data_IF_337397622928
#
_entry.id   IF_337397622928
#
_cell.length_a   1.000
_cell.length_b   1.000
_cell.length_c   1.000
_cell.angle_alpha   90.00
_cell.angle_beta   90.00
_cell.angle_gamma   90.00
#
_symmetry.space_group_name_H-M   'P 1'
#
loop_
_entity.id
_entity.type
_entity.pdbx_description
1 polymer ?
#
# COMPACT_ATOMS: atom_id res chain seq x y z
N UNK A 1 8.75 -19.16 -8.28
CA UNK A 1 7.84 -18.41 -9.31
C UNK A 1 7.00 -17.12 -8.71
N UNK A 2 7.00 -16.78 -9.44
CA UNK A 2 5.88 -15.23 -9.08
C UNK A 2 4.90 -15.23 -8.61
N UNK A 3 3.96 -16.50 -9.51
CA UNK A 3 2.65 -17.10 -9.07
C UNK A 3 2.63 -16.87 -7.93
N UNK A 4 3.84 -18.16 -6.97
CA UNK A 4 3.66 -18.31 -5.68
C UNK A 4 3.87 -17.02 -4.53
N UNK A 5 4.32 -15.84 -5.05
CA UNK A 5 4.18 -14.68 -4.23
C UNK A 5 3.20 -13.43 -4.56
N UNK A 6 1.95 -14.24 -4.99
CA UNK A 6 0.97 -13.01 -6.07
C UNK A 6 0.37 -12.82 -4.69
N UNK A 7 0.18 -12.96 -3.62
CA UNK A 7 -0.74 -12.96 -2.50
C UNK A 7 -0.13 -11.56 -1.76
N UNK A 8 1.39 -12.02 -1.32
CA UNK A 8 2.38 -11.62 -0.49
C UNK A 8 2.42 -10.20 -1.32
N UNK A 9 2.73 -9.89 -2.59
CA UNK A 9 3.17 -8.71 -3.11
C UNK A 9 1.82 -7.54 -3.64
N UNK A 10 0.63 -8.50 -3.76
CA UNK A 10 -0.91 -7.96 -3.72
C UNK A 10 -0.48 -7.06 -2.60
N UNK A 11 -0.61 -7.94 -1.15
CA UNK A 11 -0.26 -7.34 0.34
C UNK A 11 0.35 -6.00 0.31
N UNK A 12 1.32 -6.33 -0.14
CA UNK A 12 2.81 -5.11 0.32
C UNK A 12 2.29 -3.95 -0.73
N UNK A 13 1.89 -3.71 -2.05
CA UNK A 13 1.25 -3.29 -2.69
C UNK A 13 0.16 -2.12 -2.15
N UNK A 14 -0.55 -3.07 -1.53
CA UNK A 14 -1.98 -2.39 -1.53
C UNK A 14 -1.80 -1.52 -0.25
N UNK A 15 -0.99 -2.39 0.71
CA UNK A 15 0.18 -1.21 2.05
C UNK A 15 0.79 -0.39 2.29
N UNK A 16 1.18 -0.18 0.37
CA UNK A 16 2.14 0.73 0.20
C UNK A 16 1.59 2.10 -0.38
N UNK A 17 0.27 1.51 -0.79
CA UNK A 17 -0.84 3.00 -1.49
C UNK A 17 -1.64 3.13 -0.46
N UNK A 18 -1.59 2.45 0.39
CA UNK A 18 -2.76 3.16 1.64
C UNK A 18 -1.94 3.95 3.06
N UNK A 19 -0.33 3.48 2.66
CA UNK A 19 -0.03 4.31 3.32
C UNK A 19 0.59 5.80 2.67
N UNK A 20 0.84 5.93 1.25
CA UNK A 20 0.75 7.40 0.72
C UNK A 20 0.02 7.81 0.47
N UNK A 21 -1.55 7.68 0.65
CA UNK A 21 -2.53 7.94 1.00
C UNK A 21 -3.08 8.78 2.04
N UNK A 22 -2.57 8.14 3.18
CA UNK A 22 -2.51 8.14 4.55
C UNK A 22 -1.68 10.12 5.16
N UNK A 23 -0.24 9.46 4.12
CA UNK A 23 0.17 10.65 3.90
C UNK A 23 0.01 11.64 3.62
N UNK A 24 -0.79 11.83 2.07
CA UNK A 24 -1.52 13.14 1.62
C UNK A 24 -2.13 13.65 2.69
N UNK A 25 -3.25 12.83 3.16
CA UNK A 25 -4.57 13.05 3.84
C UNK A 25 -4.07 13.70 5.24
N UNK A 26 -2.98 13.31 5.88
CA UNK A 26 -3.28 13.68 7.34
C UNK A 26 -2.87 15.05 7.22
N UNK A 27 -1.67 15.82 6.38
CA UNK A 27 -1.73 17.54 6.01
C UNK A 27 -2.31 18.36 5.42
N UNK A 28 -3.68 17.37 4.46
CA UNK A 28 -4.70 17.90 4.45
C UNK A 28 -5.71 18.18 5.20
N UNK A 29 -5.96 17.73 5.82
CA UNK A 29 -7.18 17.92 7.22
C UNK A 29 -6.61 18.55 9.01
N UNK A 30 -5.07 18.12 9.19
CA UNK A 30 -4.49 18.67 9.99
C UNK A 30 -3.64 19.82 9.28
#
# INVERSE_FOLDING_TARGET
SWVGYGGVLAGIVVLFLAALIEVFVTPLIF
#
